data_IF_484448690769
#
_entry.id   IF_484448690769
#
_cell.length_a   1.000
_cell.length_b   1.000
_cell.length_c   1.000
_cell.angle_alpha   90.00
_cell.angle_beta   90.00
_cell.angle_gamma   90.00
#
_symmetry.space_group_name_H-M   'P 1'
#
loop_
_entity.id
_entity.type
_entity.pdbx_description
1 polymer ?
#
# COMPACT_ATOMS: atom_id res chain seq x y z
N UNK A 1 3.97 -16.16 3.76
CA UNK A 1 3.51 -14.82 3.61
C UNK A 1 3.57 -14.10 4.78
N UNK A 2 4.51 -12.40 4.77
CA UNK A 2 4.26 -11.74 6.01
C UNK A 2 2.59 -11.42 6.61
N UNK A 3 2.54 -11.54 7.49
CA UNK A 3 1.48 -11.30 8.79
C UNK A 3 0.94 -9.95 8.18
N UNK A 4 0.05 -9.84 7.36
CA UNK A 4 -0.57 -8.66 7.28
C UNK A 4 -1.48 -8.32 8.18
N UNK A 5 -1.76 -6.76 8.57
CA UNK A 5 -2.27 -6.49 9.69
C UNK A 5 -3.50 -5.87 9.54
N UNK A 6 -4.70 -6.23 9.64
CA UNK A 6 -5.62 -5.98 9.85
C UNK A 6 -6.39 -5.02 10.55
N UNK A 7 -6.64 -3.72 10.22
CA UNK A 7 -7.14 -3.06 10.77
C UNK A 7 -8.42 -1.98 10.42
N UNK A 8 -9.59 -1.44 10.46
CA UNK A 8 -10.59 -1.01 10.34
C UNK A 8 -9.99 0.52 9.53
N UNK A 9 -9.87 1.04 8.13
CA UNK A 9 -9.50 2.01 7.77
C UNK A 9 -10.33 3.46 7.94
N UNK A 10 -10.43 4.78 8.33
CA UNK A 10 -11.54 5.53 8.39
C UNK A 10 -11.08 6.44 7.42
N UNK A 11 -11.68 6.46 6.21
CA UNK A 11 -11.35 7.50 4.66
C UNK A 11 -12.38 7.99 4.04
N UNK A 12 -12.31 9.16 3.36
CA UNK A 12 -13.06 9.61 2.44
C UNK A 12 -13.73 8.84 1.74
N UNK A 13 -15.40 9.00 2.08
CA UNK A 13 -15.88 7.81 0.97
C UNK A 13 -15.47 8.27 -0.35
N UNK A 14 -15.44 9.51 -1.05
CA UNK A 14 -15.32 9.52 -2.95
C UNK A 14 -13.82 9.36 -2.41
N UNK A 15 -12.53 9.66 -1.88
CA UNK A 15 -11.21 9.15 -1.96
C UNK A 15 -11.67 7.97 -2.22
N UNK A 16 -12.29 6.95 -1.70
CA UNK A 16 -12.25 5.34 -1.73
C UNK A 16 -12.51 5.48 -2.60
N UNK A 17 -13.90 5.61 -3.60
CA UNK A 17 -14.28 5.56 -5.34
C UNK A 17 -12.96 5.78 -6.03
N UNK A 18 -12.05 7.07 -6.18
CA UNK A 18 -11.24 6.87 -7.08
C UNK A 18 -10.32 6.14 -7.04
N UNK A 19 -9.58 5.75 -5.32
CA UNK A 19 -8.67 4.82 -5.48
C UNK A 19 -9.66 3.33 -6.14
N UNK A 20 -10.68 2.81 -5.90
CA UNK A 20 -11.26 2.27 -6.55
C UNK A 20 -11.46 1.83 -8.19
N UNK A 21 -11.53 2.66 -8.54
CA UNK A 21 -11.53 2.80 -10.07
C UNK A 21 -10.01 2.67 -10.79
N UNK A 22 -9.22 3.52 -9.93
CA UNK A 22 -7.58 3.56 -10.56
C UNK A 22 -6.98 2.04 -9.72
N UNK A 23 -7.78 1.09 -9.10
CA UNK A 23 -7.23 -0.51 -8.55
C UNK A 23 -7.88 -1.28 -9.91
N UNK A 24 -8.57 -0.69 -9.76
CA UNK A 24 -9.20 -1.67 -11.25
C UNK A 24 -8.68 -1.30 -12.87
N UNK A 25 -8.57 -0.23 -13.42
CA UNK A 25 -7.19 0.17 -14.35
C UNK A 25 -6.27 -0.27 -13.85
N UNK A 26 -5.75 -0.54 -13.29
CA UNK A 26 -4.13 -0.90 -13.00
C UNK A 26 -4.33 -3.18 -12.47
N UNK A 27 -5.86 -3.25 -12.68
CA UNK A 27 -6.05 -4.96 -12.56
C UNK A 27 -5.44 -5.79 -11.32
N UNK A 28 -5.89 -4.69 -9.86
CA UNK A 28 -5.26 -4.83 -8.82
C UNK A 28 -6.48 -4.47 -7.85
N UNK A 29 -6.35 -5.65 -6.67
CA UNK A 29 -7.61 -5.47 -5.59
C UNK A 29 -7.78 -3.95 -4.82
N UNK A 30 -8.02 -3.64 -4.96
CA UNK A 30 -8.53 -2.44 -4.08
C UNK A 30 -7.17 -2.40 -2.77
N UNK A 31 -7.28 -3.02 -2.18
CA UNK A 31 -6.12 -3.52 -0.87
C UNK A 31 -4.85 -3.43 -1.07
N UNK A 32 -4.86 -3.98 -2.46
CA UNK A 32 -3.42 -4.36 -2.94
C UNK A 32 -2.87 -2.61 -3.60
N UNK A 33 -3.70 -2.20 -4.32
CA UNK A 33 -3.72 -0.83 -4.92
C UNK A 33 -3.27 0.07 -3.63
N UNK A 34 -4.14 0.14 -2.49
CA UNK A 34 -3.98 1.14 -1.30
C UNK A 34 -2.67 0.60 -0.63
N UNK A 35 -2.35 -0.33 -0.27
CA UNK A 35 -0.75 -0.79 0.39
C UNK A 35 0.22 -0.17 -1.02
N UNK A 36 0.22 -0.42 -2.28
CA UNK A 36 0.98 0.38 -3.17
C UNK A 36 1.35 1.64 -3.23
N UNK A 37 0.18 2.34 -3.11
CA UNK A 37 0.22 3.91 -2.71
C UNK A 37 0.63 3.97 -1.56
N UNK A 38 0.29 3.38 -0.41
CA UNK A 38 0.80 3.87 0.85
C UNK A 38 2.52 3.98 1.17
N UNK A 39 2.96 2.59 0.38
CA UNK A 39 4.51 2.23 0.21
C UNK A 39 5.19 3.60 -0.50
N UNK A 40 4.64 3.50 -1.45
CA UNK A 40 5.20 4.93 -2.37
C UNK A 40 5.24 6.17 -1.99
N UNK A 41 4.23 6.39 -1.57
CA UNK A 41 4.21 7.61 -0.37
C UNK A 41 5.20 7.83 0.69
N UNK A 42 5.41 6.78 1.49
CA UNK A 42 6.44 6.47 2.61
C UNK A 42 7.92 6.42 2.06
N UNK A 43 7.99 5.96 0.60
CA UNK A 43 9.24 6.06 0.08
C UNK A 43 9.68 6.77 -0.34
N UNK A 44 8.74 7.75 -0.87
CA UNK A 44 8.71 9.70 -1.41
C UNK A 44 9.26 10.10 -0.20
N UNK A 45 8.52 9.99 0.99
CA UNK A 45 8.77 10.45 2.52
C UNK A 45 10.24 10.16 3.09
N UNK A 46 10.62 9.66 2.50
CA UNK A 46 12.26 8.79 3.24
C UNK A 46 11.92 8.18 3.86
N UNK A 47 10.52 7.15 4.71
CA UNK A 47 10.10 6.77 5.31
C UNK A 47 10.21 5.32 5.32
N UNK A 48 10.21 4.67 4.03
CA UNK A 48 10.76 3.71 3.89
C UNK A 48 12.34 3.32 4.16
N UNK A 49 12.75 2.54 5.14
CA UNK A 49 14.35 2.23 5.32
C UNK A 49 14.43 1.21 3.86
N UNK A 50 14.76 1.14 3.06
CA UNK A 50 16.10 0.29 2.25
C UNK A 50 15.90 -0.65 3.41
N UNK A 51 15.24 -2.05 2.94
CA UNK A 51 15.76 -3.51 3.69
C UNK A 51 16.84 -3.96 3.51
N UNK A 52 18.35 -3.65 4.78
CA UNK A 52 19.37 -4.23 4.35
C UNK A 52 18.94 -5.83 3.89
N UNK A 53 19.11 -6.32 3.06
CA UNK A 53 19.04 -7.54 2.43
C UNK A 53 19.57 -7.96 3.51
N UNK A 54 18.80 -9.16 4.94
CA UNK A 54 20.02 -10.24 5.62
C UNK A 54 19.94 -11.19 4.17
N UNK A 55 21.63 -10.72 4.56
CA UNK A 55 22.45 -11.82 3.57
C UNK A 55 22.31 -12.66 5.18
N UNK A 56 21.42 -13.90 4.83
CA UNK A 56 21.94 -14.88 6.07
C UNK A 56 22.91 -16.20 5.06
N UNK A 57 24.03 -15.45 5.77
CA UNK A 57 24.49 -17.49 5.20
C UNK A 57 23.40 -18.44 5.70
#
# INVERSE_FOLDING_TARGET
MAKKKSFPLRIDPALYEIIERWAQEEFRSVNAHIEFLLREAARQAGRLKKEKKKEND
#
